data_IF_279578046235
#
_entry.id   IF_279578046235
#
_cell.length_a   1.000
_cell.length_b   1.000
_cell.length_c   1.000
_cell.angle_alpha   90.00
_cell.angle_beta   90.00
_cell.angle_gamma   90.00
#
_symmetry.space_group_name_H-M   'P 1'
#
loop_
_entity.id
_entity.type
_entity.pdbx_description
1 polymer ?
#
# COMPACT_ATOMS: atom_id res chain seq x y z
N UNK A 1 -43.85 -34.89 -6.56
CA UNK A 1 -43.06 -33.63 -6.62
C UNK A 1 -41.73 -33.04 -5.22
N UNK A 2 -42.11 -33.53 -4.37
CA UNK A 2 -41.37 -33.53 -2.68
C UNK A 2 -39.85 -34.18 -3.11
N UNK A 3 -39.58 -35.31 -3.53
CA UNK A 3 -38.57 -36.19 -3.51
C UNK A 3 -37.73 -35.45 -4.67
N UNK A 4 -38.14 -34.51 -5.57
CA UNK A 4 -37.40 -33.68 -6.28
C UNK A 4 -36.62 -32.12 -5.82
N UNK A 5 -37.36 -32.07 -4.79
CA UNK A 5 -36.84 -30.65 -3.83
C UNK A 5 -35.59 -31.53 -3.09
N UNK A 6 -35.99 -32.53 -2.20
CA UNK A 6 -34.84 -32.92 -1.31
C UNK A 6 -33.64 -33.17 -2.28
N UNK A 7 -33.62 -33.63 -3.18
CA UNK A 7 -32.76 -34.42 -4.30
C UNK A 7 -32.24 -32.57 -4.71
N UNK A 8 -32.80 -31.88 -5.12
CA UNK A 8 -31.73 -30.61 -5.51
C UNK A 8 -31.31 -29.86 -4.30
N UNK A 9 -32.37 -29.74 -2.81
CA UNK A 9 -31.59 -29.62 -1.79
C UNK A 9 -29.54 -30.42 -1.32
N UNK A 10 -30.17 -31.16 -1.36
CA UNK A 10 -28.67 -32.33 -1.23
C UNK A 10 -27.51 -31.93 -2.41
N UNK A 11 -28.08 -31.80 -3.37
CA UNK A 11 -27.31 -31.17 -4.79
C UNK A 11 -26.61 -30.10 -4.31
N UNK A 12 -27.84 -29.04 -4.15
CA UNK A 12 -27.08 -27.78 -3.58
C UNK A 12 -26.22 -27.74 -2.42
N UNK A 13 -26.47 -28.61 -1.45
CA UNK A 13 -25.77 -28.55 -0.15
C UNK A 13 -24.51 -29.13 -0.69
N UNK A 14 -24.29 -30.12 -1.30
CA UNK A 14 -22.95 -30.82 -2.29
C UNK A 14 -21.89 -30.08 -2.86
N UNK A 15 -22.42 -29.44 -3.81
CA UNK A 15 -22.06 -27.93 -4.32
C UNK A 15 -21.16 -26.84 -3.05
N UNK A 16 -22.38 -26.67 -2.05
CA UNK A 16 -21.79 -26.01 -1.05
C UNK A 16 -20.45 -25.79 -0.48
N UNK A 17 -20.30 -27.52 -0.51
CA UNK A 17 -19.06 -27.88 0.11
C UNK A 17 -17.56 -28.03 -0.45
N UNK A 18 -16.97 -26.69 -0.78
CA UNK A 18 -16.30 -26.76 -1.62
C UNK A 18 -15.24 -27.74 -1.34
N UNK A 19 -14.27 -28.20 -2.75
CA UNK A 19 -13.64 -29.20 -2.90
C UNK A 19 -12.85 -29.48 -1.32
N UNK A 20 -12.93 -30.75 -0.83
CA UNK A 20 -11.90 -30.94 0.72
C UNK A 20 -10.64 -31.19 0.28
N UNK A 21 -9.43 -30.14 1.20
CA UNK A 21 -8.55 -29.64 0.66
C UNK A 21 -7.67 -31.16 0.87
N UNK A 22 -7.07 -30.90 -0.20
CA UNK A 22 -5.61 -32.25 -0.09
C UNK A 22 -4.84 -31.95 0.79
N UNK A 23 -3.98 -30.60 1.71
CA UNK A 23 -3.46 -30.31 2.90
C UNK A 23 -4.59 -29.54 3.51
N UNK A 24 -3.72 -29.85 4.97
CA UNK A 24 -4.08 -28.71 5.88
C UNK A 24 -3.33 -28.50 6.68
N UNK A 25 -2.19 -27.35 6.62
CA UNK A 25 -1.05 -27.18 7.69
C UNK A 25 -1.42 -26.55 8.77
N UNK A 26 -1.67 -27.11 9.84
CA UNK A 26 -1.00 -26.58 11.05
C UNK A 26 -0.08 -25.77 11.85
N UNK A 27 -0.21 -24.42 11.47
CA UNK A 27 1.04 -23.60 11.88
C UNK A 27 1.09 -22.88 13.40
N UNK A 28 2.08 -23.40 14.20
CA UNK A 28 2.22 -22.41 15.14
C UNK A 28 2.97 -21.10 15.18
N UNK A 29 2.26 -20.01 15.16
CA UNK A 29 2.76 -18.95 15.36
C UNK A 29 3.25 -18.39 16.46
N UNK A 30 4.85 -17.77 16.51
CA UNK A 30 5.29 -17.37 17.67
C UNK A 30 5.45 -15.66 17.38
N UNK A 31 5.14 -15.30 17.89
CA UNK A 31 6.10 -13.28 17.94
C UNK A 31 6.60 -13.24 19.45
N UNK A 32 7.87 -12.54 18.94
CA UNK A 32 8.49 -12.24 20.04
C UNK A 32 8.34 -10.86 20.82
N UNK A 33 9.34 -10.18 21.63
CA UNK A 33 8.54 -9.09 22.13
C UNK A 33 8.74 -7.90 21.45
N UNK A 34 9.93 -7.87 20.65
CA UNK A 34 9.90 -7.03 19.56
C UNK A 34 9.03 -5.89 18.92
N UNK A 35 7.85 -6.82 17.97
CA UNK A 35 7.06 -7.11 17.42
C UNK A 35 6.09 -6.09 18.06
N UNK A 36 5.67 -6.24 19.78
CA UNK A 36 4.79 -6.03 20.22
C UNK A 36 5.29 -4.18 20.66
N UNK A 37 6.56 -4.17 21.08
CA UNK A 37 7.17 -2.88 21.61
C UNK A 37 6.73 -1.91 20.01
N UNK A 38 6.40 -2.66 18.68
CA UNK A 38 6.16 -1.49 17.80
C UNK A 38 4.62 -1.38 17.55
N UNK A 39 4.34 -2.26 18.16
CA UNK A 39 2.65 -2.05 18.13
C UNK A 39 2.66 -1.15 19.41
N UNK A 40 3.03 -1.05 20.69
CA UNK A 40 2.78 0.21 21.94
C UNK A 40 3.32 1.04 21.66
N UNK A 41 4.44 1.73 20.78
CA UNK A 41 4.83 2.58 19.90
C UNK A 41 3.77 3.50 19.04
N UNK A 42 3.27 2.77 18.81
CA UNK A 42 2.13 3.12 17.81
C UNK A 42 0.99 4.00 18.68
N UNK A 43 0.77 3.57 19.96
CA UNK A 43 -0.33 3.92 20.88
C UNK A 43 -0.26 5.71 21.32
N UNK A 44 -0.37 6.57 20.84
CA UNK A 44 -0.07 7.79 21.47
C UNK A 44 -1.10 8.08 22.87
N UNK A 45 -1.71 7.31 23.48
CA UNK A 45 -2.86 8.07 24.46
C UNK A 45 -2.58 6.46 25.41
N UNK A 46 -3.16 7.21 26.81
CA UNK A 46 -3.53 6.07 27.73
C UNK A 46 -1.96 5.78 28.49
N UNK A 47 -2.28 5.40 29.96
CA UNK A 47 -0.91 4.90 30.46
C UNK A 47 -0.44 3.46 29.91
N UNK A 48 1.10 2.78 30.71
CA UNK A 48 1.00 2.20 29.97
C UNK A 48 0.70 0.39 30.02
N UNK A 49 -0.05 0.56 30.79
CA UNK A 49 -1.28 -1.01 30.53
C UNK A 49 -2.11 -0.74 29.39
N UNK A 50 -2.58 0.33 29.15
CA UNK A 50 -3.94 0.44 28.39
C UNK A 50 -3.10 0.57 27.16
N UNK A 51 -1.80 1.16 26.97
CA UNK A 51 -1.19 1.27 26.01
C UNK A 51 -0.88 -0.35 25.27
N UNK A 52 -0.36 -1.12 26.23
CA UNK A 52 -0.28 -2.82 25.87
C UNK A 52 -1.34 -3.01 25.78
N UNK A 53 -2.51 -2.90 26.10
CA UNK A 53 -3.83 -3.29 25.86
C UNK A 53 -4.12 -3.77 24.45
N UNK A 54 -4.28 -1.96 24.08
CA UNK A 54 -4.55 -1.47 22.71
C UNK A 54 -3.38 -2.40 21.55
N UNK A 55 -2.06 -1.92 22.06
CA UNK A 55 -1.39 -2.77 20.98
C UNK A 55 -1.86 -4.22 20.79
N UNK A 56 -1.96 -5.37 22.12
CA UNK A 56 -2.65 -6.51 21.58
C UNK A 56 -3.65 -6.44 21.30
N UNK A 57 -4.74 -5.68 20.97
CA UNK A 57 -6.14 -5.51 20.01
C UNK A 57 -5.70 -5.56 18.88
N UNK A 58 -5.10 -4.52 18.08
CA UNK A 58 -4.35 -3.96 17.14
C UNK A 58 -3.80 -5.47 16.50
N UNK A 59 -2.51 -5.52 17.31
CA UNK A 59 -1.79 -6.67 16.77
C UNK A 59 -2.79 -8.16 16.32
N UNK A 60 -3.36 -8.34 17.46
CA UNK A 60 -4.32 -10.08 17.06
C UNK A 60 -5.64 -9.60 15.59
N UNK A 61 -5.81 -8.45 15.38
CA UNK A 61 -6.13 -7.89 14.40
C UNK A 61 -5.69 -8.20 13.13
N UNK A 62 -4.61 -7.61 12.93
CA UNK A 62 -2.99 -7.91 11.53
C UNK A 62 -2.96 -8.95 11.69
N UNK A 63 -2.63 -10.11 12.46
CA UNK A 63 -2.44 -11.15 12.62
C UNK A 63 -2.92 -12.28 11.69
N UNK A 64 -5.09 -12.08 12.20
CA UNK A 64 -5.52 -12.88 11.90
C UNK A 64 -5.85 -12.40 10.32
N UNK A 65 -5.31 -11.18 9.96
CA UNK A 65 -5.58 -10.86 8.54
C UNK A 65 -4.68 -11.22 7.56
N UNK A 66 -3.35 -11.08 7.94
CA UNK A 66 -1.80 -11.71 7.29
C UNK A 66 -2.39 -13.37 7.61
N UNK A 67 -2.99 -14.09 8.19
CA UNK A 67 -3.04 -15.41 7.69
C UNK A 67 -4.43 -15.59 7.03
N UNK A 68 -5.14 -15.08 6.93
CA UNK A 68 -5.81 -14.59 5.75
C UNK A 68 -5.68 -14.65 4.36
N UNK A 69 -4.43 -13.57 3.91
CA UNK A 69 -3.59 -13.42 3.40
C UNK A 69 -2.77 -14.33 2.73
N UNK A 70 -2.18 -15.01 3.71
CA UNK A 70 -1.38 -15.78 3.58
C UNK A 70 -2.45 -17.19 2.54
N UNK A 71 -3.31 -17.48 3.71
CA UNK A 71 -4.70 -18.62 2.43
C UNK A 71 -4.78 -18.04 1.24
N UNK A 72 -5.02 -17.02 0.83
CA UNK A 72 -5.76 -16.43 -0.47
C UNK A 72 -4.38 -16.87 -1.44
N UNK A 73 -3.01 -16.70 -0.77
CA UNK A 73 -1.74 -16.33 -1.56
C UNK A 73 -1.80 -18.77 -2.10
N UNK A 74 -1.86 -19.75 -1.13
CA UNK A 74 -2.06 -20.59 -1.30
C UNK A 74 -3.66 -21.26 -1.95
N UNK A 75 -4.41 -20.48 -1.74
CA UNK A 75 -5.69 -20.75 -2.87
C UNK A 75 -5.51 -20.78 -3.93
N UNK A 76 -4.57 -19.78 -4.47
CA UNK A 76 -3.71 -19.62 -5.77
C UNK A 76 -3.43 -21.36 -6.52
N UNK A 77 -3.64 -22.17 -5.94
CA UNK A 77 -3.37 -23.39 -6.45
C UNK A 77 -4.16 -24.27 -7.27
N UNK A 78 -5.93 -24.05 -6.63
CA UNK A 78 -6.63 -24.73 -6.49
C UNK A 78 -7.54 -24.74 -7.76
N UNK A 79 -7.11 -23.59 -9.27
CA UNK A 79 -6.88 -23.69 -10.48
C UNK A 79 -5.93 -24.77 -11.19
N UNK A 80 -4.64 -24.83 -10.54
CA UNK A 80 -4.21 -25.83 -10.87
C UNK A 80 -4.62 -27.43 -10.24
N UNK A 81 -5.99 -27.47 -9.44
CA UNK A 81 -5.68 -28.64 -9.04
C UNK A 81 -5.51 -29.24 -7.91
N UNK A 82 -4.87 -28.16 -6.71
CA UNK A 82 -4.36 -28.22 -5.30
C UNK A 82 -4.93 -27.70 -4.84
N UNK A 83 -5.39 -28.16 -3.46
CA UNK A 83 -5.75 -27.39 -1.84
C UNK A 83 -5.17 -27.77 -1.15
N UNK A 84 -4.85 -26.37 -0.33
CA UNK A 84 -3.96 -26.51 0.99
C UNK A 84 -4.31 -25.55 1.27
N UNK A 85 -4.82 -25.79 2.94
CA UNK A 85 -5.41 -24.59 3.78
C UNK A 85 -4.25 -24.43 5.23
N UNK A 86 -3.98 -22.93 5.31
CA UNK A 86 -3.17 -22.43 6.27
C UNK A 86 -3.94 -22.47 7.74
N UNK A 87 -4.33 -23.86 8.54
CA UNK A 87 -4.26 -23.27 9.82
C UNK A 87 -3.76 -22.10 11.15
N UNK A 88 -4.17 -21.60 11.67
CA UNK A 88 -3.77 -21.09 13.42
C UNK A 88 -3.73 -22.46 14.02
N UNK A 89 -2.90 -23.01 14.75
CA UNK A 89 -2.80 -23.96 15.49
C UNK A 89 -2.73 -22.96 17.03
N UNK A 90 -1.73 -22.26 16.83
CA UNK A 90 -1.52 -21.37 18.32
C UNK A 90 -0.80 -20.08 17.72
N UNK A 91 -0.85 -19.32 18.86
CA UNK A 91 -0.48 -17.98 18.42
C UNK A 91 0.48 -17.45 20.16
N UNK A 92 1.58 -17.76 20.19
CA UNK A 92 2.30 -17.40 21.07
C UNK A 92 2.86 -15.47 21.23
N UNK A 93 2.45 -14.98 21.75
CA UNK A 93 3.56 -13.85 21.96
C UNK A 93 4.55 -13.95 23.44
N UNK A 94 5.85 -13.73 23.25
CA UNK A 94 6.86 -13.89 24.28
C UNK A 94 6.55 -12.77 24.48
N UNK A 95 7.61 -12.31 26.00
CA UNK A 95 8.15 -11.27 26.51
C UNK A 95 9.69 -11.06 26.47
N UNK A 96 9.75 -11.70 25.79
CA UNK A 96 11.75 -11.67 25.50
C UNK A 96 11.45 -11.91 23.91
N UNK A 97 12.75 -11.36 23.27
CA UNK A 97 13.36 -11.66 21.88
C UNK A 97 13.93 -13.14 21.69
N UNK A 98 13.87 -13.67 20.69
CA UNK A 98 14.43 -15.37 20.79
C UNK A 98 15.87 -15.20 19.86
N UNK A 99 16.29 -13.92 19.70
CA UNK A 99 17.61 -13.34 19.30
C UNK A 99 17.76 -12.31 19.43
N UNK A 100 18.62 -11.76 19.00
CA UNK A 100 19.05 -10.43 19.15
C UNK A 100 19.18 -9.63 17.86
N UNK A 101 19.19 -8.20 17.50
CA UNK A 101 19.09 -7.64 16.45
C UNK A 101 20.75 -7.77 15.55
N UNK A 102 20.43 -7.59 14.07
CA UNK A 102 21.44 -7.79 13.37
C UNK A 102 22.49 -8.87 12.99
N UNK A 103 21.34 -10.32 13.22
CA UNK A 103 22.36 -11.37 13.15
C UNK A 103 22.19 -12.02 12.08
N UNK A 104 23.30 -13.40 11.75
CA UNK A 104 22.93 -13.62 10.55
C UNK A 104 21.66 -14.56 10.49
N UNK A 105 20.58 -14.97 9.33
CA UNK A 105 19.57 -16.04 9.10
C UNK A 105 20.33 -17.27 9.89
N UNK A 106 21.55 -17.96 9.93
CA UNK A 106 21.68 -19.15 9.93
C UNK A 106 21.53 -19.14 11.71
N UNK A 107 21.85 -17.93 12.90
CA UNK A 107 21.75 -17.86 13.75
C UNK A 107 20.38 -17.60 14.45
N UNK A 108 19.70 -16.81 13.31
CA UNK A 108 18.11 -16.81 13.83
C UNK A 108 17.21 -18.08 13.74
N UNK A 109 17.47 -18.72 12.50
CA UNK A 109 16.71 -20.07 12.92
C UNK A 109 17.11 -21.31 13.57
N UNK A 110 18.28 -20.90 13.77
CA UNK A 110 19.14 -22.03 14.87
C UNK A 110 18.39 -21.25 16.47
N UNK A 111 18.54 -20.00 16.51
CA UNK A 111 17.94 -19.80 18.17
C UNK A 111 16.62 -20.10 17.79
N UNK A 112 15.85 -20.12 17.30
CA UNK A 112 13.99 -20.50 17.14
C UNK A 112 13.97 -21.83 17.26
N UNK A 113 14.79 -22.75 16.64
CA UNK A 113 14.98 -24.17 16.95
C UNK A 113 14.80 -24.64 18.42
N UNK A 114 16.35 -23.69 18.59
CA UNK A 114 16.70 -24.37 20.53
C UNK A 114 15.37 -23.78 21.25
N UNK A 115 14.63 -22.73 21.31
CA UNK A 115 13.29 -22.14 21.36
C UNK A 115 12.24 -23.47 20.99
N UNK A 116 11.75 -23.71 20.20
CA UNK A 116 11.32 -25.03 19.58
C UNK A 116 10.99 -26.41 20.86
N UNK A 117 12.63 -26.84 20.77
CA UNK A 117 12.85 -27.55 21.49
C UNK A 117 12.12 -27.85 22.76
N UNK A 118 11.91 -27.11 23.46
CA UNK A 118 11.69 -26.84 24.87
C UNK A 118 9.16 -26.63 24.39
N UNK A 119 8.83 -26.48 23.82
CA UNK A 119 7.81 -26.37 23.42
C UNK A 119 7.00 -27.50 23.21
N UNK A 120 5.53 -27.92 24.14
CA UNK A 120 4.71 -28.67 24.15
C UNK A 120 3.65 -28.48 23.16
N UNK A 121 3.96 -27.71 21.89
CA UNK A 121 2.42 -27.72 21.19
C UNK A 121 2.62 -28.41 20.02
N UNK A 122 2.02 -29.44 19.74
CA UNK A 122 1.88 -30.10 18.63
C UNK A 122 1.31 -29.12 17.33
N UNK A 123 2.41 -29.24 15.87
CA UNK A 123 2.07 -28.79 15.24
C UNK A 123 2.67 -29.13 13.36
N UNK A 124 2.21 -28.80 12.20
CA UNK A 124 2.68 -29.48 11.09
C UNK A 124 4.13 -28.43 11.09
N UNK A 125 3.78 -27.47 10.98
CA UNK A 125 4.93 -26.04 11.34
C UNK A 125 4.90 -24.89 12.34
N UNK A 126 5.76 -24.30 12.30
CA UNK A 126 5.92 -22.85 13.14
C UNK A 126 6.98 -21.96 13.00
N UNK A 127 6.32 -20.94 13.01
CA UNK A 127 6.74 -19.45 12.32
C UNK A 127 6.92 -18.55 13.05
N UNK A 128 8.07 -18.21 13.75
CA UNK A 128 8.66 -17.08 14.49
C UNK A 128 8.54 -15.68 13.61
N UNK A 129 7.49 -14.89 14.06
CA UNK A 129 7.56 -13.11 13.61
C UNK A 129 8.13 -12.64 14.25
N UNK A 130 9.05 -11.76 13.57
CA UNK A 130 10.31 -10.86 15.02
C UNK A 130 10.13 -9.40 14.20
N UNK A 131 10.01 -8.54 14.60
CA UNK A 131 11.18 -7.11 13.94
C UNK A 131 12.69 -7.15 13.93
N UNK A 132 13.31 -8.07 14.24
CA UNK A 132 14.40 -7.90 14.69
C UNK A 132 15.27 -8.35 12.81
N UNK A 133 16.31 -7.51 12.60
CA UNK A 133 16.90 -8.02 11.43
C UNK A 133 17.99 -8.92 11.21
N UNK A 134 17.89 -10.01 10.34
CA UNK A 134 18.56 -11.37 10.87
C UNK A 134 18.92 -10.85 8.80
N UNK A 135 19.61 -10.21 8.40
CA UNK A 135 19.50 -9.98 6.82
C UNK A 135 19.28 -10.39 5.63
N UNK A 136 18.05 -11.25 6.03
CA UNK A 136 17.10 -11.45 5.00
C UNK A 136 15.40 -11.29 5.24
N UNK A 137 14.28 -11.14 4.68
CA UNK A 137 13.02 -10.98 4.99
C UNK A 137 12.15 -11.87 5.51
N UNK A 138 12.99 -13.17 5.71
CA UNK A 138 12.53 -14.58 6.09
C UNK A 138 13.70 -15.82 5.81
N UNK A 139 13.45 -16.98 6.53
CA UNK A 139 14.84 -18.25 6.51
C UNK A 139 13.46 -19.41 7.12
N UNK A 140 14.22 -20.37 6.23
CA UNK A 140 13.34 -21.64 7.17
C UNK A 140 14.04 -22.68 6.48
N UNK A 141 14.05 -24.09 6.72
CA UNK A 141 14.30 -25.32 6.30
C UNK A 141 13.82 -25.86 5.07
N UNK A 142 13.64 -26.12 4.39
CA UNK A 142 13.33 -26.97 3.09
C UNK A 142 13.26 -28.36 3.19
N UNK A 143 11.92 -27.97 2.52
CA UNK A 143 11.17 -29.78 2.70
C UNK A 143 10.87 -30.53 4.37
N UNK A 144 11.37 -29.63 5.26
CA UNK A 144 10.93 -30.24 6.66
C UNK A 144 9.05 -30.09 7.30
N UNK A 145 8.43 -29.68 6.43
CA UNK A 145 6.71 -29.51 7.47
C UNK A 145 6.74 -31.33 7.60
N UNK A 146 5.76 -31.33 8.66
CA UNK A 146 5.51 -32.78 9.46
C UNK A 146 7.02 -33.18 9.94
N UNK A 147 7.89 -32.85 10.51
CA UNK A 147 9.12 -33.26 10.74
C UNK A 147 9.05 -32.67 12.18
N UNK A 148 9.48 -33.57 13.01
CA UNK A 148 9.79 -33.36 14.68
C UNK A 148 10.78 -32.59 15.09
N UNK A 149 11.75 -32.25 14.21
CA UNK A 149 12.62 -31.18 14.24
C UNK A 149 12.17 -30.21 12.85
N UNK A 150 12.86 -28.97 13.30
CA UNK A 150 13.41 -28.39 12.10
C UNK A 150 12.29 -27.91 11.08
N UNK A 151 11.11 -27.98 11.85
CA UNK A 151 9.79 -27.61 11.08
C UNK A 151 9.45 -26.52 11.32
N UNK A 152 10.31 -25.12 11.29
CA UNK A 152 10.23 -24.20 11.41
C UNK A 152 11.31 -23.12 10.21
N UNK A 153 10.45 -21.73 10.53
CA UNK A 153 11.00 -20.62 9.69
C UNK A 153 11.14 -19.21 10.81
N UNK A 154 11.96 -18.08 10.42
CA UNK A 154 11.51 -16.89 11.00
C UNK A 154 11.60 -16.03 9.80
N UNK A 155 10.46 -15.00 10.36
CA UNK A 155 9.96 -14.17 9.23
C UNK A 155 10.01 -12.44 9.87
N UNK A 156 10.51 -11.65 8.93
CA UNK A 156 10.62 -10.11 9.44
C UNK A 156 9.06 -9.76 9.42
N UNK A 157 8.67 -9.47 10.70
CA UNK A 157 7.05 -9.05 10.90
C UNK A 157 7.31 -7.23 11.04
N UNK A 158 7.51 -6.94 9.57
CA UNK A 158 7.20 -5.58 9.02
C UNK A 158 6.04 -4.54 9.48
N UNK A 159 5.14 -5.94 9.95
CA UNK A 159 3.67 -4.80 10.63
C UNK A 159 2.82 -4.44 9.35
N UNK A 160 3.32 -4.56 7.62
CA UNK A 160 2.76 -4.36 6.17
C UNK A 160 2.52 -5.89 5.63
N UNK A 161 1.72 -5.51 4.61
CA UNK A 161 1.66 -6.74 3.54
C UNK A 161 2.52 -7.56 3.17
N UNK A 162 3.56 -7.16 3.64
CA UNK A 162 4.97 -7.48 3.46
C UNK A 162 5.26 -8.93 4.34
N UNK A 163 4.54 -9.19 5.22
CA UNK A 163 4.14 -10.62 6.59
C UNK A 163 4.03 -11.65 5.71
N UNK A 164 2.77 -11.21 5.17
CA UNK A 164 1.74 -12.31 4.65
C UNK A 164 2.53 -12.95 3.36
N UNK A 165 3.49 -12.10 2.62
CA UNK A 165 3.99 -12.49 1.28
C UNK A 165 5.38 -13.33 2.17
N UNK A 166 5.77 -12.85 3.04
CA UNK A 166 7.08 -13.77 3.34
C UNK A 166 6.66 -14.65 4.33
N UNK A 167 6.06 -14.39 4.95
CA UNK A 167 5.21 -16.03 5.49
C UNK A 167 4.94 -17.04 4.15
N UNK A 168 3.98 -16.89 3.46
CA UNK A 168 3.67 -17.95 2.34
C UNK A 168 4.92 -18.64 1.67
N UNK A 169 5.96 -17.29 1.06
CA UNK A 169 6.80 -18.00 1.10
C UNK A 169 7.67 -18.94 1.55
N UNK A 170 7.82 -18.50 3.13
CA UNK A 170 8.88 -19.97 3.98
C UNK A 170 7.99 -20.59 4.05
N UNK A 171 6.91 -20.94 4.35
CA UNK A 171 6.27 -21.97 4.63
C UNK A 171 6.04 -22.58 3.03
N UNK A 172 6.20 -22.25 1.89
CA UNK A 172 6.33 -23.22 0.81
C UNK A 172 7.68 -23.54 0.45
N UNK A 173 8.99 -22.92 1.03
CA UNK A 173 9.95 -23.88 1.29
C UNK A 173 9.83 -25.05 2.11
N UNK A 174 8.72 -24.77 3.18
CA UNK A 174 8.73 -26.08 4.25
C UNK A 174 7.92 -27.14 3.32
N UNK A 175 7.19 -26.46 2.73
CA UNK A 175 6.36 -27.80 1.35
C UNK A 175 7.26 -28.18 0.57
N UNK A 176 8.46 -27.75 0.33
CA UNK A 176 9.64 -28.38 -0.29
C UNK A 176 9.69 -27.66 -1.85
N UNK A 177 9.23 -26.16 -1.93
CA UNK A 177 9.26 -25.90 -3.28
C UNK A 177 10.83 -25.04 -2.98
N UNK A 178 11.71 -24.93 -4.15
CA UNK A 178 12.74 -23.94 -4.00
C UNK A 178 12.19 -22.58 -4.47
N UNK A 179 13.18 -21.33 -4.86
CA UNK A 179 12.76 -20.67 -5.47
C UNK A 179 12.46 -21.49 -6.92
N UNK A 180 11.14 -20.02 -7.22
CA UNK A 180 11.14 -20.21 -8.98
C UNK A 180 12.14 -19.74 -9.78
N UNK A 181 12.60 -20.52 -11.07
CA UNK A 181 13.43 -20.27 -11.78
C UNK A 181 13.67 -18.84 -12.19
N UNK A 182 14.42 -17.68 -12.64
CA UNK A 182 14.69 -16.87 -12.95
C UNK A 182 14.07 -16.11 -13.99
N UNK A 183 13.49 -16.95 -14.90
CA UNK A 183 12.65 -16.56 -16.23
C UNK A 183 11.28 -16.64 -15.57
N UNK A 184 11.22 -16.82 -14.36
CA UNK A 184 9.19 -17.03 -13.28
C UNK A 184 9.56 -16.03 -12.79
N UNK A 185 8.95 -14.95 -12.87
CA UNK A 185 8.94 -13.91 -12.26
C UNK A 185 7.96 -13.05 -11.57
N UNK A 186 7.62 -13.10 -10.49
CA UNK A 186 6.65 -12.15 -9.62
C UNK A 186 5.56 -13.03 -8.84
N UNK A 187 6.26 -14.40 -8.69
CA UNK A 187 4.99 -14.98 -8.05
C UNK A 187 5.94 -15.17 -6.74
N UNK A 188 5.03 -16.13 -5.60
CA UNK A 188 5.64 -16.63 -4.09
C UNK A 188 6.65 -16.89 -3.91
N UNK A 189 7.02 -17.96 -4.44
CA UNK A 189 8.44 -18.71 -4.53
C UNK A 189 9.83 -17.66 -5.58
N UNK A 190 9.41 -16.46 -5.83
CA UNK A 190 10.22 -15.40 -6.57
C UNK A 190 11.71 -15.33 -5.34
N UNK A 191 13.02 -15.60 -5.47
CA UNK A 191 13.98 -15.31 -4.67
C UNK A 191 14.32 -13.99 -4.20
N UNK A 192 13.62 -12.53 -4.82
CA UNK A 192 13.15 -11.49 -4.21
C UNK A 192 12.03 -10.80 -4.30
N UNK A 193 11.13 -10.47 -3.45
CA UNK A 193 9.50 -9.85 -3.73
C UNK A 193 10.26 -8.22 -4.23
N UNK A 194 9.16 -8.16 -5.48
CA UNK A 194 8.64 -6.82 -5.97
C UNK A 194 7.63 -6.60 -5.90
N UNK A 195 7.15 -5.03 -5.70
CA UNK A 195 5.58 -4.38 -5.78
C UNK A 195 5.54 -4.31 -7.01
N UNK A 196 6.61 -4.10 -8.11
CA UNK A 196 5.97 -4.13 -9.60
C UNK A 196 5.31 -5.43 -9.95
N UNK A 197 5.50 -6.39 -9.37
CA UNK A 197 5.48 -7.85 -10.17
C UNK A 197 3.91 -8.24 -9.27
N UNK A 198 2.67 -8.40 -10.58
CA UNK A 198 1.63 -8.84 -10.76
C UNK A 198 1.21 -10.77 -10.31
N UNK A 199 1.51 -11.11 -9.94
CA UNK A 199 1.55 -12.71 -9.91
C UNK A 199 1.76 -12.72 -8.33
N UNK A 200 2.05 -11.28 -7.62
CA UNK A 200 2.81 -12.01 -5.97
C UNK A 200 2.28 -12.32 -5.09
N UNK A 201 0.82 -12.82 -5.49
CA UNK A 201 -0.54 -13.17 -5.02
C UNK A 201 -0.63 -14.86 -5.15
N UNK A 202 0.16 -15.33 -6.22
CA UNK A 202 -0.21 -16.59 -6.58
C UNK A 202 1.21 -17.31 -6.08
N UNK A 203 1.14 -18.58 -6.17
CA UNK A 203 2.49 -19.73 -6.85
C UNK A 203 3.02 -19.95 -8.31
N UNK A 204 3.47 -20.67 -8.33
CA UNK A 204 3.96 -21.31 -9.98
C UNK A 204 3.75 -22.42 -10.41
N UNK A 205 3.51 -22.51 -11.07
CA UNK A 205 3.65 -23.96 -11.68
C UNK A 205 4.71 -24.97 -10.93
N UNK A 206 5.67 -24.41 -10.70
CA UNK A 206 6.75 -24.84 -10.17
C UNK A 206 7.14 -25.33 -8.48
N UNK A 207 6.43 -24.62 -8.10
CA UNK A 207 5.92 -24.75 -6.07
C UNK A 207 4.66 -25.67 -6.19
N UNK A 208 3.56 -25.57 -7.05
CA UNK A 208 2.80 -26.75 -6.93
C UNK A 208 3.16 -28.02 -7.29
N UNK A 209 4.01 -28.20 -8.19
CA UNK A 209 4.91 -29.62 -8.62
C UNK A 209 5.49 -29.79 -7.84
N UNK A 210 6.46 -28.78 -6.55
CA UNK A 210 6.80 -29.57 -5.88
C UNK A 210 6.20 -30.11 -3.92
N UNK A 211 4.89 -29.31 -4.26
CA UNK A 211 4.04 -29.50 -3.10
C UNK A 211 3.13 -30.90 -3.63
N UNK A 212 3.27 -31.07 -4.81
CA UNK A 212 2.56 -32.69 -5.20
C UNK A 212 3.29 -33.55 -4.86
N UNK A 213 4.47 -33.30 -5.05
CA UNK A 213 5.94 -34.30 -4.89
C UNK A 213 5.85 -34.59 -3.49
N UNK A 214 6.11 -33.66 -2.58
CA UNK A 214 6.04 -33.89 -0.81
C UNK A 214 4.53 -34.34 -0.32
N UNK A 215 3.73 -34.30 -0.93
CA UNK A 215 2.25 -34.57 -0.98
C UNK A 215 2.00 -35.93 -0.97
N UNK A 216 2.65 -36.66 -1.77
CA UNK A 216 2.70 -37.55 -2.71
C UNK A 216 3.41 -39.02 -1.89
N UNK A 217 4.49 -38.45 -0.70
CA UNK A 217 5.71 -38.80 0.08
C UNK A 217 4.56 -39.36 1.42
N UNK A 218 4.58 -41.04 1.53
CA UNK A 218 3.71 -41.55 3.00
C UNK A 218 3.98 -40.74 4.33
N UNK A 219 5.43 -39.95 4.48
CA UNK A 219 5.31 -39.31 6.13
C UNK A 219 5.14 -38.60 6.20
N UNK A 220 4.42 -37.39 4.99
CA UNK A 220 3.60 -35.95 4.85
C UNK A 220 2.33 -36.38 5.68
N UNK A 221 1.84 -37.31 6.20
CA UNK A 221 0.37 -37.56 6.75
C UNK A 221 0.17 -36.77 7.61
N UNK A 222 1.02 -35.98 8.00
CA UNK A 222 0.56 -35.20 9.60
C UNK A 222 -0.71 -33.94 8.62
N UNK A 223 -0.42 -33.59 7.27
CA UNK A 223 -1.55 -32.86 6.74
C UNK A 223 -2.71 -33.15 6.26
N UNK A 224 -2.80 -34.31 6.68
CA UNK A 224 -4.08 -35.22 6.44
C UNK A 224 -4.88 -35.00 7.25
N UNK A 225 -4.52 -34.88 8.97
CA UNK A 225 -5.15 -34.89 9.99
C UNK A 225 -4.97 -33.69 10.21
N UNK A 226 -6.34 -33.22 10.82
CA UNK A 226 -6.68 -31.88 11.48
C UNK A 226 -7.05 -32.52 12.96
N UNK A 227 -6.81 -31.34 13.59
CA UNK A 227 -6.54 -30.74 15.15
C UNK A 227 -8.67 -30.65 15.29
N UNK A 228 -9.37 -31.08 15.74
CA UNK A 228 -10.62 -30.41 16.32
C UNK A 228 -10.76 -28.98 16.62
N UNK A 229 -11.31 -28.49 15.97
CA UNK A 229 -11.38 -27.07 16.44
C UNK A 229 -10.91 -25.65 15.56
N UNK A 230 -9.93 -26.40 15.16
CA UNK A 230 -9.19 -25.69 14.31
C UNK A 230 -10.05 -24.59 12.42
N UNK A 231 -10.11 -23.48 12.61
CA UNK A 231 -10.54 -22.91 11.21
C UNK A 231 -9.82 -22.01 10.23
N UNK A 232 -10.15 -21.78 9.51
CA UNK A 232 -9.73 -21.02 8.21
C UNK A 232 -9.75 -19.82 8.56
N UNK A 233 -8.64 -19.04 9.55
CA UNK A 233 -8.78 -17.79 9.51
C UNK A 233 -9.34 -16.95 8.39
N UNK A 234 -10.40 -15.52 8.75
CA UNK A 234 -11.30 -14.82 7.31
C UNK A 234 -11.66 -13.73 7.99
N UNK A 235 -10.29 -12.90 8.03
CA UNK A 235 -10.20 -11.73 8.42
C UNK A 235 -10.64 -10.51 7.61
N UNK A 236 -11.51 -9.39 7.52
CA UNK A 236 -11.16 -8.50 6.39
C UNK A 236 -9.74 -7.57 7.03
N UNK A 237 -9.47 -6.43 5.87
CA UNK A 237 -8.12 -5.36 6.56
C UNK A 237 -8.62 -4.86 7.51
N UNK A 238 -7.58 -4.11 8.41
CA UNK A 238 -7.69 -3.34 9.56
C UNK A 238 -7.86 -1.86 8.73
N UNK A 239 -8.33 -1.04 10.32
CA UNK A 239 -8.29 0.27 9.65
C UNK A 239 -6.63 1.06 9.30
N UNK A 240 -5.92 0.45 10.26
CA UNK A 240 -4.42 0.63 10.63
C UNK A 240 -3.81 0.24 8.66
N UNK A 241 -4.28 -1.34 8.23
CA UNK A 241 -3.87 -1.49 7.31
C UNK A 241 -4.59 -1.09 5.58
N UNK A 242 -5.69 -0.39 6.03
CA UNK A 242 -6.27 0.26 5.22
C UNK A 242 -6.19 1.38 5.05
N UNK A 243 -5.27 2.11 6.10
CA UNK A 243 -4.57 3.64 6.09
C UNK A 243 -3.40 3.42 5.46
N UNK A 244 -2.97 3.98 4.09
CA UNK A 244 -1.69 4.02 3.68
C UNK A 244 -0.69 4.86 4.17
N UNK A 245 -1.05 5.91 5.18
CA UNK A 245 -0.11 6.75 5.52
C UNK A 245 0.46 5.58 6.74
N UNK A 246 -0.44 4.99 7.33
CA UNK A 246 -0.17 3.68 8.15
C UNK A 246 1.04 2.91 8.02
N UNK A 247 0.02 2.30 6.64
CA UNK A 247 1.36 1.37 6.04
C UNK A 247 2.59 2.11 5.76
N UNK A 248 2.48 3.48 5.30
CA UNK A 248 4.27 4.00 4.85
C UNK A 248 4.86 3.80 6.65
N UNK A 249 4.05 4.47 7.63
CA UNK A 249 4.99 4.97 8.84
C UNK A 249 5.64 3.23 9.46
N UNK A 250 4.90 2.18 9.12
CA UNK A 250 6.05 0.98 9.47
C UNK A 250 6.89 0.49 8.14
N UNK A 251 6.42 0.96 7.00
CA UNK A 251 7.39 0.20 6.16
C UNK A 251 8.34 0.95 6.23
N UNK A 252 8.52 2.42 6.62
CA UNK A 252 9.74 3.30 6.56
C UNK A 252 10.32 2.92 7.99
N UNK A 253 9.78 2.39 8.53
CA UNK A 253 9.87 2.57 10.38
C UNK A 253 10.30 4.00 11.22
N UNK A 254 9.43 4.67 10.52
CA UNK A 254 9.10 6.45 10.77
C UNK A 254 8.09 6.81 10.96
N UNK A 255 7.44 7.58 12.23
CA UNK A 255 6.16 7.67 12.28
C UNK A 255 5.79 9.30 11.29
N UNK A 256 7.05 9.98 10.87
CA UNK A 256 7.09 11.31 9.94
C UNK A 256 7.14 10.64 8.42
N UNK A 257 6.84 9.79 8.21
CA UNK A 257 6.42 8.93 6.56
C UNK A 257 4.97 8.76 6.20
N UNK A 258 4.76 8.76 5.14
CA UNK A 258 3.50 9.41 4.97
C UNK A 258 3.30 8.41 2.75
N UNK A 259 2.11 8.74 2.65
CA UNK A 259 2.10 7.64 1.22
C UNK A 259 2.13 9.29 0.49
N UNK A 260 3.43 9.32 -0.86
CA UNK A 260 3.43 9.90 -1.70
C UNK A 260 2.22 10.06 -2.38
N UNK A 261 1.48 11.18 -2.72
CA UNK A 261 0.08 11.86 -3.80
C UNK A 261 0.96 11.94 -5.25
N UNK A 262 1.78 12.02 -5.00
CA UNK A 262 2.86 12.63 -6.30
C UNK A 262 2.41 12.30 -7.11
N UNK A 263 1.92 12.71 -8.39
CA UNK A 263 1.32 12.45 -10.20
C UNK A 263 3.08 11.35 -10.55
N UNK A 264 4.10 11.93 -10.48
CA UNK A 264 5.66 11.65 -10.84
C UNK A 264 5.53 9.87 -10.22
N UNK A 265 4.75 9.55 -9.06
CA UNK A 265 4.64 8.35 -8.36
C UNK A 265 3.75 7.25 -9.11
N UNK A 266 2.85 7.49 -10.00
CA UNK A 266 1.91 7.08 -10.31
C UNK A 266 1.21 7.10 -11.83
N UNK A 267 2.21 7.41 -12.83
CA UNK A 267 2.72 8.01 -14.25
C UNK A 267 1.50 8.67 -14.43
N UNK A 268 1.80 10.65 -13.76
CA UNK A 268 1.44 11.28 -13.79
C UNK A 268 -0.30 11.03 -13.53
N UNK A 269 -0.55 10.47 -13.04
CA UNK A 269 -2.14 10.76 -12.59
C UNK A 269 -2.51 9.98 -11.21
N UNK A 270 -3.88 10.87 -10.79
CA UNK A 270 -4.01 10.55 -9.30
C UNK A 270 -3.97 8.47 -8.97
N UNK A 271 -3.38 8.92 -7.75
CA UNK A 271 -3.11 7.99 -7.04
C UNK A 271 -4.36 7.05 -6.60
N UNK A 272 -4.81 6.19 -7.99
CA UNK A 272 -6.31 5.21 -7.66
C UNK A 272 -6.06 4.02 -8.50
N UNK A 273 -7.27 3.33 -8.74
CA UNK A 273 -6.91 2.29 -9.00
C UNK A 273 -6.31 1.69 -9.07
N UNK A 274 -5.93 0.25 -9.99
CA UNK A 274 -4.66 -1.01 -9.61
C UNK A 274 -3.31 -0.54 -9.55
N UNK A 275 -2.66 1.29 -9.75
CA UNK A 275 -2.28 1.75 -9.46
C UNK A 275 -1.40 1.90 -8.16
N UNK A 276 -2.37 2.17 -7.52
CA UNK A 276 -2.57 1.81 -5.99
C UNK A 276 -2.75 0.60 -5.03
N UNK A 277 -3.54 -0.33 -5.97
CA UNK A 277 -3.12 -1.94 -5.83
C UNK A 277 -1.95 -2.51 -5.61
N UNK A 278 -1.25 -1.54 -6.53
CA UNK A 278 0.05 -2.55 -7.34
C UNK A 278 1.15 -2.05 -6.27
N UNK A 279 0.91 -0.75 -6.19
CA UNK A 279 1.62 -0.05 -5.16
C UNK A 279 1.39 1.38 -4.33
N UNK A 280 1.49 1.00 -3.36
CA UNK A 280 1.95 2.82 -2.48
C UNK A 280 3.38 3.22 -2.59
N UNK A 281 3.32 4.03 -2.58
CA UNK A 281 4.69 5.21 -2.79
C UNK A 281 5.01 5.66 -1.36
N UNK A 282 5.92 5.40 -0.21
CA UNK A 282 5.87 6.19 1.09
C UNK A 282 7.25 7.26 0.81
N UNK A 283 6.80 8.22 1.84
CA UNK A 283 7.79 9.10 1.69
C UNK A 283 9.23 8.91 2.68
N UNK A 284 10.28 8.80 2.13
CA UNK A 284 11.26 9.27 3.25
C UNK A 284 11.59 10.28 3.63
N UNK A 285 11.70 9.96 4.97
CA UNK A 285 11.89 11.35 6.11
C UNK A 285 13.08 12.26 5.50
N UNK A 286 12.86 13.54 5.69
CA UNK A 286 13.80 14.59 5.07
C UNK A 286 13.95 14.73 3.73
N UNK A 287 13.92 14.06 2.61
CA UNK A 287 14.20 13.82 1.41
C UNK A 287 12.97 14.38 1.08
N UNK A 288 12.99 14.66 -0.67
CA UNK A 288 11.61 14.51 -1.60
C UNK A 288 11.84 12.89 -2.27
N UNK A 289 12.22 12.12 -1.89
CA UNK A 289 12.37 10.09 -2.59
C UNK A 289 11.19 9.84 -1.83
N UNK A 290 10.72 9.13 -2.62
CA UNK A 290 9.57 7.86 -2.46
C UNK A 290 9.68 6.45 -2.75
N UNK A 291 9.54 5.74 -1.72
CA UNK A 291 10.26 4.22 -2.10
C UNK A 291 8.63 3.55 -2.52
N UNK A 292 8.37 2.70 -3.31
CA UNK A 292 7.28 1.86 -3.14
C UNK A 292 7.82 0.74 -2.09
N UNK A 293 6.21 0.56 -1.78
CA UNK A 293 5.44 -0.38 -0.91
C UNK A 293 4.28 -1.20 -1.20
N UNK A 294 4.47 -2.34 -0.58
CA UNK A 294 3.13 -3.39 -0.55
C UNK A 294 1.73 -2.71 -0.31
N UNK A 295 0.43 -2.47 -1.11
CA UNK A 295 -0.24 -2.02 -0.10
C UNK A 295 -1.00 -3.81 0.35
N UNK A 296 -2.22 -3.27 1.00
CA UNK A 296 -2.80 -4.12 1.93
C UNK A 296 -3.81 -4.84 0.71
N UNK A 297 -4.10 -5.80 0.61
CA UNK A 297 -5.78 -6.07 0.18
C UNK A 297 -6.48 -5.36 0.87
N UNK A 298 -7.82 -4.75 0.59
CA UNK A 298 -8.84 -4.06 0.94
C UNK A 298 -8.49 -2.84 0.89
N UNK A 299 -7.02 -2.09 0.53
CA UNK A 299 -7.10 -0.76 0.19
C UNK A 299 -8.25 -0.12 -0.34
N UNK A 300 -8.29 1.15 0.12
CA UNK A 300 -9.70 1.91 -0.77
C UNK A 300 -8.85 2.02 -2.32
N UNK A 301 -9.47 2.21 -3.43
CA UNK A 301 -8.56 2.50 -4.35
C UNK A 301 -10.25 2.98 -5.79
N UNK A 302 -10.85 3.28 -4.93
CA UNK A 302 -11.92 4.24 -6.04
C UNK A 302 -13.05 3.98 -5.42
N UNK A 303 -14.02 4.93 -5.96
CA UNK A 303 -15.50 5.06 -5.17
C UNK A 303 -16.56 3.31 -5.38
N UNK A 304 -16.80 3.19 -4.42
CA UNK A 304 -16.90 1.75 -4.40
C UNK A 304 -16.37 0.80 -5.00
N UNK A 305 -14.62 1.18 -4.56
CA UNK A 305 -13.95 -0.34 -4.94
C UNK A 305 -13.11 -0.34 -4.11
N UNK A 306 -12.54 -1.88 -3.94
CA UNK A 306 -11.40 -2.01 -2.71
C UNK A 306 -10.17 -3.27 -3.77
N UNK A 307 -8.83 -2.80 -3.20
CA UNK A 307 -7.67 -3.72 -3.45
C UNK A 307 -8.00 -5.36 -3.65
N UNK A 308 -7.90 -6.30 -4.31
CA UNK A 308 -7.72 -7.38 -4.47
C UNK A 308 -6.91 -8.07 -5.45
N UNK A 309 -5.81 -8.33 -5.00
CA UNK A 309 -4.37 -8.97 -5.51
C UNK A 309 -3.96 -8.48 -6.65
N UNK A 310 -3.95 -6.68 -6.67
CA UNK A 310 -3.26 -6.00 -7.31
C UNK A 310 -4.55 -5.09 -8.36
N UNK A 311 -5.89 -5.31 -8.29
CA UNK A 311 -6.77 -5.04 -8.99
C UNK A 311 -7.95 -4.47 -8.07
N UNK A 312 -7.95 -3.11 -8.93
CA UNK A 312 -9.14 -2.24 -7.91
C UNK A 312 -10.47 -2.78 -8.45
N UNK A 313 -11.22 -3.27 -7.67
CA UNK A 313 -12.47 -4.41 -7.93
C UNK A 313 -13.67 -3.75 -7.08
N UNK A 314 -14.52 -3.85 -7.87
CA UNK A 314 -16.01 -3.74 -6.73
C UNK A 314 -16.23 -3.82 -5.51
N UNK A 315 -16.28 -2.97 -4.75
CA UNK A 315 -16.25 -3.28 -3.38
C UNK A 315 -17.34 -2.53 -2.81
N UNK A 316 -19.08 -3.10 -2.30
CA UNK A 316 -19.79 -2.09 -1.85
C UNK A 316 -19.91 -2.19 -0.55
N UNK A 317 -18.92 -1.23 0.03
CA UNK A 317 -19.08 -1.00 1.17
C UNK A 317 -19.05 0.66 1.51
N UNK A 318 -19.73 1.50 2.68
CA UNK A 318 -20.04 2.06 3.03
C UNK A 318 -19.02 3.59 2.88
N UNK A 319 -17.33 3.00 3.33
CA UNK A 319 -16.19 4.00 3.52
C UNK A 319 -15.85 4.25 1.61
N UNK A 320 -15.95 2.87 1.14
CA UNK A 320 -15.43 3.22 -0.50
C UNK A 320 -16.09 4.08 -1.06
N UNK A 321 -17.79 4.13 -0.96
CA UNK A 321 -18.57 4.34 -1.48
C UNK A 321 -19.06 6.27 -1.26
N UNK A 322 -18.39 6.85 -0.62
CA UNK A 322 -17.98 8.04 -0.41
C UNK A 322 -16.55 9.07 -0.61
N UNK A 323 -15.68 8.17 -1.30
CA UNK A 323 -14.68 8.35 -1.70
C UNK A 323 -14.87 9.57 -3.23
N UNK A 324 -14.12 10.50 -3.40
CA UNK A 324 -14.38 11.21 -4.10
C UNK A 324 -13.23 10.64 -5.71
N UNK A 325 -13.37 10.57 -6.58
CA UNK A 325 -12.54 9.60 -7.37
C UNK A 325 -11.89 10.66 -7.90
N UNK A 326 -11.74 12.25 -7.65
CA UNK A 326 -10.28 12.95 -8.02
C UNK A 326 -9.36 12.77 -6.94
N UNK A 327 -9.90 12.43 -5.50
CA UNK A 327 -9.38 12.69 -4.50
C UNK A 327 -9.43 11.79 -3.24
N UNK A 328 -9.40 10.82 -3.80
CA UNK A 328 -9.60 9.92 -2.90
C UNK A 328 -8.82 10.03 -1.41
N UNK A 329 -7.76 10.15 -1.92
CA UNK A 329 -6.32 10.07 -0.45
C UNK A 329 -6.65 11.50 0.20
N UNK A 330 -7.20 12.46 -0.60
CA UNK A 330 -7.54 13.73 0.29
C UNK A 330 -5.94 14.77 0.08
N UNK A 331 -5.94 15.63 0.86
CA UNK A 331 -4.45 16.34 0.66
C UNK A 331 -3.51 15.66 1.18
N UNK A 332 -1.59 15.78 -0.05
CA UNK A 332 -0.54 15.44 1.17
C UNK A 332 -0.54 16.18 2.19
N UNK A 333 0.56 14.74 3.23
CA UNK A 333 0.44 15.73 4.59
C UNK A 333 1.51 16.52 4.77
N UNK A 334 2.08 16.55 4.37
CA UNK A 334 3.19 17.61 3.66
C UNK A 334 3.74 17.66 2.13
N UNK A 335 3.47 19.22 1.48
CA UNK A 335 4.02 19.20 0.42
C UNK A 335 5.30 19.60 0.91
N UNK A 336 6.40 19.38 -0.31
CA UNK A 336 7.77 20.49 -0.67
C UNK A 336 7.88 20.85 -2.20
N UNK A 337 7.76 21.95 -2.26
CA UNK A 337 8.32 22.74 -3.42
C UNK A 337 9.18 23.51 -3.56
N UNK A 338 9.80 23.85 -4.88
CA UNK A 338 11.26 24.45 -4.83
C UNK A 338 10.52 25.03 -5.84
N UNK A 339 11.14 26.59 -5.92
CA UNK A 339 10.54 27.65 -6.61
C UNK A 339 11.86 28.36 -7.14
N UNK A 340 12.77 28.12 -6.47
CA UNK A 340 14.78 29.16 -6.56
C UNK A 340 14.94 28.29 -5.96
N UNK A 341 16.20 28.23 -6.26
CA UNK A 341 18.09 27.61 -4.81
C UNK A 341 17.53 28.31 -4.01
N UNK A 342 17.15 29.13 -3.56
CA UNK A 342 17.20 29.47 -2.28
C UNK A 342 15.91 29.48 -1.78
N UNK A 343 14.38 29.10 -2.24
CA UNK A 343 13.19 29.35 -1.72
C UNK A 343 12.48 28.36 -2.06
N UNK A 344 12.55 27.56 -0.50
CA UNK A 344 11.84 26.30 -0.37
C UNK A 344 10.45 26.14 0.12
N UNK A 345 8.97 25.40 0.00
CA UNK A 345 8.76 25.81 0.27
C UNK A 345 7.84 23.99 1.12
N UNK A 346 8.06 23.94 2.36
CA UNK A 346 8.01 23.12 3.84
C UNK A 346 6.62 23.07 4.48
N UNK A 347 5.54 22.31 4.05
CA UNK A 347 4.31 22.39 4.97
C UNK A 347 3.26 21.96 4.50
N UNK A 348 2.13 22.14 5.12
CA UNK A 348 0.80 21.36 4.36
C UNK A 348 -0.12 22.30 3.44
N UNK A 349 -0.75 21.61 2.38
CA UNK A 349 -1.76 22.59 1.63
C UNK A 349 -2.47 24.36 2.43
N UNK A 350 -2.99 23.94 2.85
CA UNK A 350 -4.21 24.74 3.37
C UNK A 350 -3.13 26.58 3.49
N UNK A 351 -1.82 26.23 4.36
CA UNK A 351 -0.84 27.18 4.63
C UNK A 351 -0.11 27.87 3.37
N UNK A 352 0.14 26.84 2.62
CA UNK A 352 0.36 26.93 1.20
C UNK A 352 -0.43 27.75 0.14
N UNK A 353 -1.87 27.11 0.29
CA UNK A 353 -2.59 28.34 -0.44
C UNK A 353 -2.87 29.44 -0.19
N UNK A 354 -2.48 29.63 1.12
CA UNK A 354 -3.13 31.32 1.95
C UNK A 354 -1.99 31.83 2.02
N UNK A 355 -0.66 31.38 1.82
CA UNK A 355 0.75 32.09 1.57
C UNK A 355 0.55 32.78 0.03
N UNK A 356 0.24 31.52 -0.88
CA UNK A 356 0.72 31.95 -2.24
C UNK A 356 -0.66 31.90 -3.02
N UNK A 357 -1.75 32.14 -2.97
CA UNK A 357 -3.13 32.27 -3.59
C UNK A 357 -3.64 30.80 -4.13
N UNK A 358 -4.61 30.88 -4.31
CA UNK A 358 -5.53 29.68 -5.17
C UNK A 358 -5.19 29.58 -6.38
N UNK A 359 -4.54 30.36 -7.17
CA UNK A 359 -4.47 30.42 -8.18
C UNK A 359 -2.74 29.51 -8.75
N UNK A 360 -2.58 29.16 -7.66
CA UNK A 360 -1.78 27.76 -7.14
C UNK A 360 -2.20 26.61 -7.62
N UNK A 361 -3.45 26.29 -7.40
CA UNK A 361 -4.92 25.59 -8.06
C UNK A 361 -4.17 24.88 -9.07
N UNK A 362 -4.19 25.89 -10.33
CA UNK A 362 -3.78 25.39 -11.55
C UNK A 362 -2.63 24.82 -12.21
N UNK A 363 -1.56 25.00 -11.14
CA UNK A 363 -0.23 24.08 -11.34
C UNK A 363 -0.99 22.66 -10.64
N UNK A 364 -0.63 21.63 -11.93
CA UNK A 364 -0.59 20.20 -11.72
C UNK A 364 -0.09 19.36 -10.30
N UNK A 365 1.13 19.50 -10.12
CA UNK A 365 1.52 19.34 -9.13
C UNK A 365 0.64 19.96 -7.70
N UNK A 366 0.68 21.19 -7.45
CA UNK A 366 -0.05 21.85 -6.18
C UNK A 366 -1.31 21.17 -6.37
N UNK A 367 -2.32 20.92 -7.86
CA UNK A 367 -3.76 20.43 -7.71
C UNK A 367 -3.21 19.24 -7.34
N UNK A 368 -2.73 18.27 -7.65
CA UNK A 368 -2.61 16.54 -7.21
C UNK A 368 -2.17 16.60 -5.33
N UNK A 369 -1.37 17.26 -5.08
CA UNK A 369 -0.63 17.22 -4.26
C UNK A 369 -1.68 17.87 -3.10
N UNK A 370 -2.26 19.05 -3.54
CA UNK A 370 -3.42 19.42 -2.79
C UNK A 370 -4.54 19.84 -2.86
N UNK A 371 -5.10 18.34 -3.08
CA UNK A 371 -5.92 18.18 -3.94
C UNK A 371 -7.53 18.33 -3.15
N UNK A 372 -7.12 17.90 -1.66
CA UNK A 372 -8.88 18.45 -1.14
C UNK A 372 -9.07 19.76 -1.14
N UNK A 373 -7.63 20.59 -0.62
CA UNK A 373 -7.86 22.30 -0.43
C UNK A 373 -8.54 22.73 -1.72
N UNK A 374 -8.00 22.36 -2.89
CA UNK A 374 -8.01 23.10 -4.25
C UNK A 374 -9.23 22.55 -4.51
N UNK A 375 -9.84 21.70 -4.18
CA UNK A 375 -11.59 21.01 -4.71
C UNK A 375 -12.25 22.12 -3.87
N UNK A 376 -11.82 22.21 -2.41
CA UNK A 376 -12.76 23.61 -1.63
C UNK A 376 -13.20 24.83 -2.33
N UNK A 377 -12.22 25.19 -3.03
CA UNK A 377 -11.43 26.65 -3.64
C UNK A 377 -12.24 26.29 -4.77
N UNK A 378 -12.81 25.27 -5.52
CA UNK A 378 -13.30 25.37 -7.03
C UNK A 378 -14.41 26.67 -7.52
N UNK A 379 -14.01 27.04 -8.14
CA UNK A 379 -15.47 28.23 -8.40
C UNK A 379 -16.60 27.84 -9.05
N UNK A 380 -16.69 26.66 -9.81
CA UNK A 380 -17.08 26.06 -10.91
C UNK A 380 -17.51 27.09 -11.97
N UNK A 381 -16.69 27.93 -12.45
CA UNK A 381 -16.46 29.09 -13.39
C UNK A 381 -15.78 28.65 -14.46
N UNK A 382 -16.05 28.07 -15.90
CA UNK A 382 -14.94 27.65 -16.67
C UNK A 382 -14.08 28.66 -17.08
N UNK A 383 -12.91 28.06 -16.77
CA UNK A 383 -11.34 29.33 -16.91
C UNK A 383 -11.10 30.01 -15.98
N UNK A 384 -11.83 30.07 -14.74
CA UNK A 384 -11.73 30.48 -13.77
C UNK A 384 -12.04 29.80 -12.41
N UNK A 385 -11.84 28.29 -12.83
CA UNK A 385 -11.51 26.89 -11.63
C UNK A 385 -11.27 27.24 -10.01
N UNK A 386 -10.24 28.10 -10.01
CA UNK A 386 -9.69 28.43 -8.72
C UNK A 386 -9.34 29.99 -8.89
N UNK A 387 -10.34 30.98 -9.51
CA UNK A 387 -10.34 32.26 -9.49
C UNK A 387 -9.59 32.98 -10.55
N UNK A 388 -8.83 34.20 -10.86
CA UNK A 388 -8.12 34.99 -11.57
C UNK A 388 -6.96 33.81 -11.81
N UNK A 389 -6.50 33.58 -13.11
CA UNK A 389 -5.10 32.98 -12.98
C UNK A 389 -3.79 33.24 -12.45
N UNK A 390 -3.83 34.99 -13.06
CA UNK A 390 -2.93 35.48 -12.63
C UNK A 390 -3.36 36.47 -11.01
N UNK A 391 -1.98 36.82 -9.88
CA UNK A 391 -2.81 37.13 -8.40
C UNK A 391 -2.32 38.75 -8.66
N UNK A 392 -2.48 39.51 -9.88
CA UNK A 392 -2.41 40.47 -9.96
C UNK A 392 -3.33 42.02 -10.44
N UNK A 393 -4.42 40.22 -11.67
CA UNK A 393 -5.20 41.44 -11.88
C UNK A 393 -6.56 42.66 -11.56
N UNK A 394 -5.76 42.21 -10.49
CA UNK A 394 -6.64 43.73 -9.50
C UNK A 394 -5.35 45.07 -9.29
N UNK A 395 -4.38 44.79 -9.63
CA UNK A 395 -3.29 45.91 -9.74
C UNK A 395 -3.62 46.85 -10.55
N UNK A 396 -4.46 46.73 -11.83
CA UNK A 396 -4.96 47.18 -13.33
C UNK A 396 -6.37 47.55 -13.00
N UNK A 397 -6.69 48.76 -13.94
CA UNK A 397 -8.80 49.17 -13.96
C UNK A 397 -9.18 47.89 -14.95
N UNK A 398 -10.39 47.15 -14.48
CA UNK A 398 -10.83 46.47 -15.43
C UNK A 398 -10.63 46.59 -16.99
N UNK A 399 -10.54 48.19 -17.19
CA UNK A 399 -10.56 48.63 -18.88
C UNK A 399 -8.89 48.86 -19.42
N UNK A 400 -7.99 48.33 -18.75
CA UNK A 400 -6.73 48.07 -18.54
C UNK A 400 -6.11 46.44 -18.86
N UNK A 401 -7.36 45.79 -17.93
CA UNK A 401 -6.20 44.09 -18.27
C UNK A 401 -7.73 43.47 -19.04
N UNK A 402 -9.21 43.41 -19.03
CA UNK A 402 -10.18 42.76 -19.57
C UNK A 402 -10.11 42.93 -21.01
N UNK A 403 -9.89 43.96 -21.49
CA UNK A 403 -9.67 43.69 -22.99
C UNK A 403 -8.47 42.75 -23.58
N UNK A 404 -7.65 42.45 -23.18
CA UNK A 404 -6.31 41.69 -23.79
C UNK A 404 -6.18 40.59 -23.00
N UNK A 405 -6.41 40.48 -21.85
CA UNK A 405 -6.12 39.21 -20.82
C UNK A 405 -7.26 39.17 -19.53
N UNK A 406 -8.48 38.65 -20.16
CA UNK A 406 -9.88 38.30 -19.76
C UNK A 406 -9.86 37.27 -19.85
N UNK A 407 -8.63 36.06 -20.48
CA UNK A 407 -8.50 34.78 -20.18
C UNK A 407 -7.54 34.52 -18.67
N UNK A 408 -6.81 35.19 -18.33
CA UNK A 408 -5.80 35.37 -17.04
C UNK A 408 -6.29 35.86 -15.97
N UNK A 409 -7.52 36.76 -15.93
CA UNK A 409 -7.79 37.54 -15.13
C UNK A 409 -9.56 37.44 -15.09
N UNK A 410 -9.56 36.31 -15.27
CA UNK A 410 -11.26 35.99 -15.82
C UNK A 410 -12.64 36.17 -15.09
N UNK A 411 -12.22 36.43 -13.50
CA UNK A 411 -13.39 36.36 -12.23
C UNK A 411 -12.63 37.70 -12.37
N UNK A 412 -11.67 38.65 -12.42
CA UNK A 412 -11.72 40.10 -12.42
C UNK A 412 -12.85 40.96 -13.05
N UNK A 413 -12.37 40.34 -14.45
CA UNK A 413 -12.99 40.48 -15.88
C UNK A 413 -14.60 40.14 -15.69
N UNK A 414 -15.30 39.25 -15.04
CA UNK A 414 -16.36 39.04 -15.29
C UNK A 414 -17.62 40.26 -15.15
N UNK A 415 -18.14 39.63 -16.10
CA UNK A 415 -19.42 40.82 -16.58
C UNK A 415 -18.54 42.23 -17.23
N UNK A 416 -17.61 42.38 -17.10
CA UNK A 416 -16.94 43.54 -17.89
C UNK A 416 -17.62 43.59 -19.88
N UNK A 417 -18.12 44.86 -19.65
CA UNK A 417 -18.86 44.90 -21.01
C UNK A 417 -17.51 46.20 -21.73
N UNK A 418 -16.90 45.81 -22.73
CA UNK A 418 -15.87 47.01 -23.73
C UNK A 418 -16.82 47.79 -23.92
N UNK A 419 -16.49 48.98 -23.53
CA UNK A 419 -16.99 50.30 -23.92
C UNK A 419 -17.38 50.27 -25.40
N UNK A 420 -18.70 50.27 -26.15
CA UNK A 420 -18.41 50.84 -27.70
C UNK A 420 -17.66 51.90 -27.88
N UNK A 421 -16.55 51.57 -28.30
CA UNK A 421 -15.41 52.68 -28.90
C UNK A 421 -16.84 53.48 -29.84
N UNK A 422 -17.41 54.41 -29.61
CA UNK A 422 -17.95 55.57 -30.43
C UNK A 422 -17.04 55.84 -31.01
N UNK A 423 -17.10 55.09 -32.98
CA UNK A 423 -16.06 55.42 -33.83
C UNK A 423 -15.15 57.31 -33.95
N UNK A 424 -14.38 57.01 -32.93
CA UNK A 424 -13.39 58.24 -33.03
C UNK A 424 -12.36 58.28 -33.52
N UNK A 425 -11.91 58.37 -34.81
CA UNK A 425 -10.92 58.66 -35.54
C UNK A 425 -9.89 59.37 -34.29
N UNK A 426 -9.11 58.83 -33.54
CA UNK A 426 -7.63 59.56 -32.74
C UNK A 426 -6.91 58.45 -33.10
N UNK A 427 -5.82 59.06 -33.50
CA UNK A 427 -4.51 58.35 -33.22
C UNK A 427 -4.15 57.79 -32.65
N UNK A 428 -3.11 56.74 -32.73
CA UNK A 428 -2.67 56.33 -31.11
C UNK A 428 -0.72 57.03 -30.85
N UNK A 429 -1.16 57.95 -29.67
CA UNK A 429 0.28 58.09 -29.68
C UNK A 429 0.69 58.03 -27.56
N UNK A 430 1.08 57.44 -27.23
CA UNK A 430 1.27 57.25 -25.71
C UNK A 430 0.48 56.42 -24.73
N UNK A 431 0.55 55.31 -24.99
CA UNK A 431 0.25 54.46 -23.79
C UNK A 431 1.81 53.69 -23.78
N UNK A 432 1.92 53.85 -22.22
CA UNK A 432 3.31 53.86 -21.25
C UNK A 432 3.61 52.18 -21.41
N UNK A 433 4.54 51.83 -21.90
CA UNK A 433 4.79 50.24 -22.27
C UNK A 433 5.58 49.45 -20.56
N UNK A 434 5.32 50.44 -19.28
CA UNK A 434 5.68 49.92 -17.88
C UNK A 434 4.93 48.33 -17.29
N UNK A 435 4.17 48.95 -17.67
CA UNK A 435 2.89 47.38 -17.46
C UNK A 435 2.67 46.02 -18.00
N UNK A 436 3.43 46.35 -19.40
CA UNK A 436 3.83 44.83 -20.06
C UNK A 436 4.33 44.00 -19.53
N UNK A 437 5.61 44.66 -19.06
CA UNK A 437 6.85 44.00 -19.10
C UNK A 437 6.23 43.03 -17.36
N UNK A 438 5.69 43.63 -16.68
CA UNK A 438 5.49 43.45 -14.86
C UNK A 438 3.86 42.06 -14.97
N UNK A 439 3.38 41.82 -16.66
CA UNK A 439 2.60 40.75 -16.97
C UNK A 439 2.96 39.60 -17.68
N UNK A 440 3.87 40.40 -18.30
CA UNK A 440 4.81 39.24 -19.30
C UNK A 440 5.81 38.16 -19.00
N UNK A 441 6.95 38.33 -17.45
CA UNK A 441 7.54 37.99 -16.67
C UNK A 441 6.76 36.63 -15.90
N UNK A 442 6.25 35.64 -17.08
CA UNK A 442 6.65 34.20 -16.76
C UNK A 442 8.22 33.68 -16.79
N UNK A 443 7.86 32.57 -15.75
CA UNK A 443 9.54 31.99 -15.89
C UNK A 443 9.56 31.03 -16.36
N UNK A 444 9.78 31.28 -17.85
CA UNK A 444 9.45 29.87 -18.97
C UNK A 444 11.13 29.39 -18.17
N UNK A 445 10.68 28.52 -17.54
CA UNK A 445 11.84 27.30 -17.37
C UNK A 445 11.64 26.69 -18.54
N UNK A 446 13.23 25.71 -19.33
CA UNK A 446 12.80 25.02 -20.12
C UNK A 446 12.98 23.69 -19.57
N UNK A 447 11.89 22.68 -19.99
CA UNK A 447 11.91 21.40 -19.60
C UNK A 447 13.17 20.56 -20.45
N UNK A 448 14.20 20.75 -19.89
CA UNK A 448 15.15 20.19 -20.34
C UNK A 448 15.25 18.33 -20.07
N UNK A 449 14.51 17.56 -20.79
CA UNK A 449 14.94 16.31 -21.10
C UNK A 449 15.96 15.58 -20.58
N UNK A 450 15.92 15.62 -19.10
CA UNK A 450 17.35 14.20 -18.70
C UNK A 450 17.19 13.05 -19.62
N UNK A 451 17.54 12.63 -20.43
CA UNK A 451 17.80 11.32 -20.51
C UNK A 451 18.39 10.55 -18.96
N UNK A 452 17.79 9.22 -19.02
CA UNK A 452 18.15 8.44 -17.32
C UNK A 452 19.40 7.54 -18.07
N UNK A 453 20.57 8.01 -16.74
CA UNK A 453 21.71 7.30 -16.74
C UNK A 453 21.18 6.01 -16.30
N UNK A 454 21.80 4.56 -16.79
CA UNK A 454 21.73 3.93 -16.16
C UNK A 454 23.27 3.69 -15.06
N UNK A 455 22.39 3.81 -13.86
CA UNK A 455 22.93 3.67 -12.99
C UNK A 455 23.23 1.94 -12.43
N UNK A 456 24.21 1.12 -12.07
CA UNK A 456 24.44 -0.18 -11.61
C UNK A 456 23.85 -0.74 -10.58
N UNK A 457 23.16 -1.87 -10.99
CA UNK A 457 22.49 -2.70 -10.23
C UNK A 457 24.00 -3.62 -9.33
N UNK A 458 24.10 -3.41 -8.13
CA UNK A 458 24.84 -4.27 -7.14
C UNK A 458 23.94 -5.37 -6.46
N UNK A 459 24.81 -6.47 -6.82
CA UNK A 459 24.26 -7.72 -5.96
C UNK A 459 23.78 -7.57 -4.45
#
# INVERSE_FOLDING_TARGET
MENVKIFLLLWLAVLAQGPIPDARMEVYFVVDKSVIDRYVAEQTTGDSATRLNNAMVSFNADVDYFITEINKMYASLRPMGLCIEILKKRLDVLNINVFSDNVNHFVAIAAFDNWLANSTVAYDAAILWTWQNFQTAGVTHASHVCRSVNASGVVLYDMTYGVAIYTAHELGHLMGANHDPDYINGYVMEASASTLHTNRWSFSMYSKYAFDTLLAIPSYRCLSVTSSGLTVPSAAVTDALADPDTICRRARKNKRSFMCKSPRSYGNRVPQGDWVCNQIWCREVNTNRCHATFPSDGLICGTNKRCNRGRCQDHPDAESAIVDPNCIWGDQAEISLVFSDNYRYEGDCARFIDMFGSNMCYYTVVALGCCETCHKLHTGINGCEYGDLHPHCNRSTKAGVCDCYSEFCCLFCQGYKKKRSSASTRSLSGVTTKVIDDLIAIPDEPYTKQTPRREDVLT
#
